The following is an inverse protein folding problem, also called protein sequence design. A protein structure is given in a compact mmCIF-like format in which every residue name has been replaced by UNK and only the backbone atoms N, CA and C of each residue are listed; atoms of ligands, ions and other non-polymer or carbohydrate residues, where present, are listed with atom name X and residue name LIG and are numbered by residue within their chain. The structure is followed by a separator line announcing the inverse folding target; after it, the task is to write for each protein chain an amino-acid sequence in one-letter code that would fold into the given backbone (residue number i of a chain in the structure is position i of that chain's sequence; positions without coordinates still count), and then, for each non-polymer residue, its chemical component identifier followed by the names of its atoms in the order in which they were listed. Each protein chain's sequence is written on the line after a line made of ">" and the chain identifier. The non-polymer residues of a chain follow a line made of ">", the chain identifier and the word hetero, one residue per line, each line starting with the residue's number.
data_IF_811119136589
#
_entry.id   IF_811119136589
#
_cell.length_a   1.000
_cell.length_b   1.000
_cell.length_c   1.000
_cell.angle_alpha   90.00
_cell.angle_beta   90.00
_cell.angle_gamma   90.00
#
_symmetry.space_group_name_H-M   'P 1'
#
loop_
_entity.id
_entity.type
_entity.pdbx_description
1 polymer ?
#
# COMPACT_ATOMS: atom_id res chain seq x y z
N UNK A 1 -36.32 -3.42 -2.25
CA UNK A 1 -34.81 -2.66 -1.23
C UNK A 1 -33.92 -3.03 -1.89
N UNK A 2 -33.19 -2.24 -2.67
CA UNK A 2 -32.20 -2.35 -3.02
C UNK A 2 -31.27 -2.34 -1.70
N UNK A 3 -30.62 -2.71 -1.13
CA UNK A 3 -29.07 -2.63 -0.60
C UNK A 3 -28.07 -2.14 -1.07
N UNK A 4 -27.43 -1.10 -0.91
CA UNK A 4 -26.35 -0.48 -0.77
C UNK A 4 -25.41 -1.71 -0.95
N UNK A 5 -24.83 -1.89 -1.04
CA UNK A 5 -23.71 -2.48 -0.57
C UNK A 5 -22.94 -2.39 0.66
N UNK A 6 -23.46 -3.13 1.27
CA UNK A 6 -22.88 -2.42 2.55
C UNK A 6 -21.59 -1.90 2.31
N UNK A 7 -21.16 -0.25 3.38
CA UNK A 7 -19.87 0.19 3.06
C UNK A 7 -19.18 -0.67 3.97
N UNK A 8 -17.99 -0.97 3.62
CA UNK A 8 -16.96 -1.46 4.01
C UNK A 8 -16.54 -0.94 5.31
N UNK A 9 -16.68 -2.36 6.40
CA UNK A 9 -16.66 -1.82 8.22
C UNK A 9 -15.19 -1.47 8.11
N UNK A 10 -14.12 -0.40 7.77
CA UNK A 10 -12.73 -0.10 7.76
C UNK A 10 -12.38 -0.22 9.68
N UNK A 11 -13.17 -0.17 10.08
CA UNK A 11 -12.93 -0.20 12.03
C UNK A 11 -12.43 -1.39 12.29
N UNK A 12 -12.59 -2.45 11.63
CA UNK A 12 -12.07 -3.77 11.50
C UNK A 12 -10.60 -3.71 11.36
N UNK A 13 -9.60 -3.74 10.22
CA UNK A 13 -8.96 -3.62 9.99
C UNK A 13 -7.61 -2.10 10.53
N UNK A 14 -6.53 -2.66 10.79
CA UNK A 14 -5.70 -1.81 11.10
C UNK A 14 -4.24 -2.08 10.32
N UNK A 15 -3.70 -0.85 10.20
CA UNK A 15 -2.49 -0.80 9.03
C UNK A 15 -1.60 -0.37 10.01
N UNK A 16 -0.36 -1.20 9.85
CA UNK A 16 0.85 -0.39 10.69
C UNK A 16 1.97 0.08 9.27
N UNK A 17 2.72 0.66 9.36
CA UNK A 17 2.30 1.89 9.83
C UNK A 17 0.93 2.49 8.93
N UNK A 18 0.18 3.37 9.91
CA UNK A 18 -1.31 3.75 9.69
C UNK A 18 -1.42 4.80 8.53
N UNK A 19 -0.60 5.84 8.54
CA UNK A 19 -0.97 6.72 7.98
C UNK A 19 0.07 7.40 6.24
N UNK A 20 1.41 7.03 6.29
CA UNK A 20 2.33 6.91 5.12
C UNK A 20 3.56 6.26 5.39
N UNK A 21 4.52 6.07 4.49
CA UNK A 21 5.65 5.76 4.27
C UNK A 21 6.71 6.90 3.28
N UNK A 22 7.75 6.70 3.85
CA UNK A 22 8.56 7.77 3.35
C UNK A 22 9.53 6.77 2.48
N UNK A 23 10.35 7.10 1.16
CA UNK A 23 11.64 6.48 0.56
C UNK A 23 12.17 7.90 0.14
N UNK A 24 14.03 7.38 0.54
CA UNK A 24 14.21 8.55 -0.04
C UNK A 24 14.74 8.71 -1.24
N UNK A 25 14.63 9.33 -1.95
CA UNK A 25 14.79 9.71 -3.75
C UNK A 25 16.31 9.05 -3.76
N UNK A 26 16.44 7.83 -4.26
CA UNK A 26 18.27 7.30 -4.23
C UNK A 26 17.74 6.32 -5.45
N UNK A 27 18.38 6.24 -6.11
CA UNK A 27 18.60 4.82 -7.87
C UNK A 27 18.74 3.87 -6.72
N UNK A 28 18.12 3.36 -5.83
CA UNK A 28 18.31 2.12 -5.11
C UNK A 28 16.45 1.86 -4.36
N UNK A 29 16.72 0.46 -4.85
CA UNK A 29 15.62 -0.32 -4.17
C UNK A 29 15.16 -0.17 -2.70
N UNK A 30 13.75 0.11 -2.67
CA UNK A 30 13.47 0.29 -0.82
C UNK A 30 12.25 -0.12 -0.61
N UNK A 31 12.35 -1.40 0.74
CA UNK A 31 11.27 -1.89 0.97
C UNK A 31 10.81 -1.30 2.63
N UNK A 32 9.61 -1.55 3.05
CA UNK A 32 9.44 -1.30 4.12
C UNK A 32 8.42 -2.11 4.56
N UNK A 33 7.80 -2.58 5.43
CA UNK A 33 6.71 -3.72 5.80
C UNK A 33 5.67 -2.91 6.19
N UNK A 34 4.05 -3.10 5.55
CA UNK A 34 3.16 -2.85 5.99
C UNK A 34 2.59 -3.94 6.77
N UNK A 35 2.37 -4.34 8.06
CA UNK A 35 1.25 -4.93 8.77
C UNK A 35 0.28 -4.74 8.98
N UNK A 36 -0.43 -5.82 8.57
CA UNK A 36 -2.23 -5.86 8.43
C UNK A 36 -2.57 -6.60 9.85
N UNK A 37 -3.33 -5.56 10.45
CA UNK A 37 -4.13 -7.14 11.69
C UNK A 37 -6.16 -6.41 11.66
N UNK A 38 -6.61 -7.44 11.26
CA UNK A 38 -8.06 -7.37 11.42
C UNK A 38 -8.36 -8.80 12.96
N UNK A 39 -9.80 -7.87 12.87
CA UNK A 39 -10.68 -8.50 13.79
C UNK A 39 -11.79 -9.13 12.56
N UNK A 40 -11.68 -9.15 11.95
CA UNK A 40 -12.87 -10.06 10.92
C UNK A 40 -11.75 -10.75 9.38
N UNK A 41 -12.72 -11.27 8.66
CA UNK A 41 -12.36 -11.54 7.26
C UNK A 41 -12.40 -10.64 6.57
N UNK A 42 -11.12 -10.31 6.09
CA UNK A 42 -11.28 -9.53 4.77
C UNK A 42 -10.45 -9.54 3.62
N UNK A 43 -10.65 -9.19 2.54
CA UNK A 43 -9.72 -9.31 1.04
C UNK A 43 -8.91 -7.80 0.83
N UNK A 44 -8.06 -7.81 0.77
CA UNK A 44 -6.43 -6.93 0.38
C UNK A 44 -6.78 -6.79 -0.85
N UNK A 45 -6.34 -5.66 -1.55
CA UNK A 45 -5.51 -5.29 -2.87
C UNK A 45 -5.09 -4.38 -2.41
N UNK A 46 -3.81 -3.94 -2.58
CA UNK A 46 -3.24 -2.97 -2.91
C UNK A 46 -3.03 -2.16 -4.41
N UNK A 47 -3.05 -1.20 -4.54
CA UNK A 47 -3.19 0.01 -6.04
C UNK A 47 -2.22 0.43 -5.93
N UNK A 48 -1.43 0.95 -6.90
CA UNK A 48 -0.39 2.16 -7.40
C UNK A 48 -0.80 3.16 -8.01
N UNK A 49 -0.27 4.24 -7.68
CA UNK A 49 -0.24 5.37 -8.60
C UNK A 49 0.27 5.02 -10.12
N UNK A 50 1.40 4.89 -9.18
CA UNK A 50 2.58 4.66 -10.51
C UNK A 50 3.11 2.98 -9.97
N UNK A 51 2.75 1.98 -11.00
CA UNK A 51 3.48 0.91 -11.01
C UNK A 51 4.88 0.63 -11.65
N UNK A 52 5.59 1.75 -12.00
CA UNK A 52 6.89 1.90 -12.54
C UNK A 52 7.84 2.17 -11.38
N UNK A 53 7.33 2.62 -10.52
CA UNK A 53 8.08 2.93 -9.41
C UNK A 53 7.54 2.39 -7.83
N UNK A 54 6.41 1.86 -7.94
CA UNK A 54 5.68 1.77 -7.19
C UNK A 54 5.56 0.12 -6.68
N UNK A 55 5.56 -0.96 -5.56
CA UNK A 55 4.98 -2.37 -6.10
C UNK A 55 4.81 -2.80 -4.45
N UNK A 56 4.17 -3.53 -4.78
CA UNK A 56 3.82 -3.92 -3.47
C UNK A 56 4.47 -6.29 -3.15
N UNK A 57 4.65 -6.45 -2.17
CA UNK A 57 4.90 -7.98 -2.19
C UNK A 57 3.89 -8.64 -1.07
N UNK A 58 2.99 -9.35 -1.23
CA UNK A 58 3.19 -10.21 -2.16
C UNK A 58 2.12 -8.98 -3.27
N UNK A 59 1.79 -9.25 -4.77
CA UNK A 59 1.28 -8.45 -5.33
C UNK A 59 0.05 -8.64 -5.60
N UNK A 60 -0.58 -10.03 -5.48
CA UNK A 60 -1.89 -10.18 -5.76
C UNK A 60 -2.84 -10.02 -4.58
N UNK A 61 -3.90 -10.11 -4.88
CA UNK A 61 -5.06 -10.37 -3.79
C UNK A 61 -5.07 -11.25 -2.62
N UNK A 62 -5.08 -10.75 -1.74
CA UNK A 62 -5.09 -12.13 -0.49
C UNK A 62 -6.33 -11.82 0.62
N UNK A 63 -6.79 -13.03 0.90
CA UNK A 63 -7.51 -12.80 2.18
C UNK A 63 -6.83 -13.65 3.68
N UNK A 64 -7.31 -12.24 4.02
CA UNK A 64 -6.42 -12.74 5.59
C UNK A 64 -7.57 -12.96 6.74
N UNK A 65 -7.59 -13.81 7.30
CA UNK A 65 -8.93 -14.41 8.10
C UNK A 65 -8.65 -13.44 9.70
N UNK A 66 -9.63 -13.74 10.33
CA UNK A 66 -9.55 -13.13 12.02
C UNK A 66 -8.49 -13.35 12.57
N UNK A 67 -7.92 -12.55 13.04
CA UNK A 67 -6.81 -12.39 14.18
C UNK A 67 -5.58 -12.56 13.48
N UNK A 68 -5.56 -12.60 12.23
CA UNK A 68 -4.56 -13.24 11.43
C UNK A 68 -3.61 -11.41 10.79
N UNK A 69 -2.30 -11.53 11.54
CA UNK A 69 -1.34 -10.75 10.80
C UNK A 69 -0.82 -11.11 10.08
N UNK A 70 -0.55 -10.22 8.96
CA UNK A 70 -0.17 -10.40 7.56
C UNK A 70 0.56 -9.14 7.36
N UNK A 71 1.69 -9.42 6.79
CA UNK A 71 3.08 -8.63 6.38
C UNK A 71 3.17 -8.48 4.96
N UNK A 72 3.22 -7.55 4.50
CA UNK A 72 3.07 -6.40 2.65
C UNK A 72 4.41 -6.24 2.79
N UNK A 73 5.47 -6.13 2.10
CA UNK A 73 6.52 -5.36 1.85
C UNK A 73 5.82 -4.10 0.55
N UNK A 74 6.16 -3.28 1.20
CA UNK A 74 5.97 -1.87 0.01
C UNK A 74 6.97 -1.48 -0.69
N UNK A 75 7.62 -1.13 -2.05
CA UNK A 75 8.53 -1.23 -2.96
C UNK A 75 8.78 -0.32 -3.15
N UNK A 76 9.51 1.04 -3.23
CA UNK A 76 9.92 1.74 -3.89
C UNK A 76 11.24 1.47 -5.10
N UNK A 77 11.03 1.10 -5.97
CA UNK A 77 12.00 0.68 -6.99
C UNK A 77 13.54 1.22 -7.57
N UNK A 78 13.51 2.48 -6.70
CA UNK A 78 14.59 3.49 -6.84
C UNK A 78 14.17 4.59 -8.09
N UNK A 79 14.52 5.96 -7.49
CA UNK A 79 15.07 6.68 -8.55
C UNK A 79 15.05 7.99 -8.09
N UNK A 80 15.95 8.87 -8.54
CA UNK A 80 16.79 10.19 -8.22
C UNK A 80 15.63 10.91 -8.55
N UNK A 81 16.09 12.49 -7.95
CA UNK A 81 15.59 13.30 -7.57
C UNK A 81 15.32 14.21 -9.52
N UNK A 82 15.79 14.11 -9.78
CA UNK A 82 15.66 14.90 -11.23
C UNK A 82 15.09 13.68 -12.13
N UNK A 83 14.98 12.55 -12.12
CA UNK A 83 14.16 11.55 -12.38
C UNK A 83 12.51 11.49 -12.91
N UNK A 84 11.91 11.81 -11.12
CA UNK A 84 10.85 11.90 -10.38
C UNK A 84 10.15 13.68 -10.84
N UNK A 85 11.55 14.31 -11.32
CA UNK A 85 11.22 15.64 -11.88
C UNK A 85 10.99 16.00 -13.39
N UNK A 86 11.50 15.13 -14.02
CA UNK A 86 10.92 15.07 -15.20
C UNK A 86 10.19 14.10 -15.69
N UNK A 87 9.42 13.53 -14.56
CA UNK A 87 8.49 12.76 -14.70
C UNK A 87 7.04 13.36 -13.70
N UNK A 88 7.36 14.53 -13.67
CA UNK A 88 6.00 15.34 -13.25
C UNK A 88 5.31 14.78 -11.80
N UNK A 89 6.64 14.03 -11.16
CA UNK A 89 5.45 13.23 -10.24
C UNK A 89 6.45 13.39 -8.73
N UNK A 90 7.09 14.05 -8.66
CA UNK A 90 7.69 15.12 -7.43
C UNK A 90 7.13 15.35 -6.31
N UNK A 91 5.63 15.51 -6.92
CA UNK A 91 4.74 16.31 -5.29
C UNK A 91 3.64 15.04 -5.71
N UNK A 92 3.33 13.93 -4.63
CA UNK A 92 1.94 13.85 -4.74
C UNK A 92 0.71 14.96 -4.79
N UNK A 93 0.12 15.03 -5.54
CA UNK A 93 -0.32 15.96 -5.71
C UNK A 93 -1.90 15.72 -4.07
N UNK A 94 -1.92 16.71 -3.36
CA UNK A 94 -2.54 16.43 -2.47
C UNK A 94 -4.40 17.24 -3.30
#
# INVERSE_FOLDING_TARGET
>A
MNRNPAMPDLSKVQFNPAESLTFYPVPKKQQCNVEITNTSCVLIKFKNTNPSLFSTKPRETKIIKAEEICVFGAIFKGATKEELQKSGKFFGQR
#
